data_IF_157288155818
#
_entry.id   IF_157288155818
#
_cell.length_a   1.000
_cell.length_b   1.000
_cell.length_c   1.000
_cell.angle_alpha   90.00
_cell.angle_beta   90.00
_cell.angle_gamma   90.00
#
_symmetry.space_group_name_H-M   'P 1'
#
loop_
_entity.id
_entity.type
_entity.pdbx_description
1 polymer ?
#
# COMPACT_ATOMS: atom_id res chain seq x y z
N UNK A 1 -0.36 1.42 60.33
CA UNK A 1 0.87 0.62 60.53
C UNK A 1 0.88 -0.56 59.92
N UNK A 2 1.32 -1.06 59.03
CA UNK A 2 1.72 -2.16 57.74
C UNK A 2 1.58 -1.30 56.42
N UNK A 3 2.98 -1.68 56.08
CA UNK A 3 3.69 -1.25 55.05
C UNK A 3 3.75 -2.06 53.54
N UNK A 4 3.22 -1.95 52.57
CA UNK A 4 3.34 -2.94 51.54
C UNK A 4 4.61 -2.56 50.86
N UNK A 5 5.37 -3.52 49.84
CA UNK A 5 6.62 -3.10 49.95
C UNK A 5 6.89 -2.87 48.67
N UNK A 6 7.87 -1.99 48.38
CA UNK A 6 8.52 -1.25 47.04
C UNK A 6 9.03 -2.67 46.72
N UNK A 7 8.32 -3.33 45.41
CA UNK A 7 9.33 -3.89 44.19
C UNK A 7 8.04 -4.45 43.23
N UNK A 8 8.59 -3.54 42.13
CA UNK A 8 8.05 -3.83 41.02
C UNK A 8 8.04 -2.47 40.55
N UNK A 9 9.16 -1.89 39.73
CA UNK A 9 8.72 -0.82 38.62
C UNK A 9 8.97 -1.43 37.57
N UNK A 10 8.44 -1.82 36.25
CA UNK A 10 9.24 -2.51 34.94
C UNK A 10 10.53 -1.47 34.72
N UNK A 11 11.70 -1.58 34.60
CA UNK A 11 12.65 -1.09 34.13
C UNK A 11 12.57 -0.68 32.84
N UNK A 12 12.49 1.24 32.80
CA UNK A 12 12.20 1.70 31.15
C UNK A 12 13.45 1.09 30.61
N UNK A 13 13.69 0.23 29.30
CA UNK A 13 14.21 -0.40 28.60
C UNK A 13 14.78 0.21 27.66
N UNK A 14 14.50 1.69 27.26
CA UNK A 14 14.33 2.42 26.28
C UNK A 14 15.88 3.46 26.46
N UNK A 15 16.93 3.79 25.76
CA UNK A 15 18.08 4.86 25.70
C UNK A 15 17.43 6.07 25.89
N UNK A 16 17.41 7.14 26.33
CA UNK A 16 17.58 8.42 26.27
C UNK A 16 17.74 8.86 24.38
N UNK A 17 17.22 9.80 23.86
CA UNK A 17 18.02 10.75 23.07
C UNK A 17 18.78 11.52 22.68
N UNK A 18 20.28 10.88 23.66
CA UNK A 18 21.14 11.44 23.77
C UNK A 18 22.45 10.12 23.41
N UNK A 19 21.88 9.07 22.96
CA UNK A 19 22.41 7.94 23.01
C UNK A 19 22.68 7.14 21.55
N UNK A 20 22.60 7.96 21.05
CA UNK A 20 22.80 7.09 19.14
C UNK A 20 24.04 7.32 18.88
N UNK A 21 25.02 6.74 18.53
CA UNK A 21 26.31 6.86 17.62
C UNK A 21 26.46 7.87 16.57
N UNK A 22 26.93 8.45 16.53
CA UNK A 22 27.22 10.28 15.57
C UNK A 22 27.90 8.85 14.40
N UNK A 23 27.48 8.74 13.13
CA UNK A 23 27.87 7.85 12.03
C UNK A 23 29.67 8.34 11.71
N UNK A 24 30.48 7.85 11.65
CA UNK A 24 32.29 8.09 11.69
C UNK A 24 31.92 8.31 9.70
N UNK A 25 32.62 9.75 9.20
CA UNK A 25 33.33 9.85 8.35
C UNK A 25 34.02 8.57 7.99
N UNK A 26 34.21 8.27 7.01
CA UNK A 26 35.56 7.77 6.79
C UNK A 26 36.60 8.72 6.05
N UNK A 27 37.40 9.04 7.07
CA UNK A 27 39.10 9.85 6.80
C UNK A 27 39.40 8.86 6.25
N UNK A 28 40.43 9.06 4.62
CA UNK A 28 41.01 8.55 3.90
C UNK A 28 41.59 9.64 3.29
N UNK A 29 42.71 10.05 3.74
CA UNK A 29 43.79 10.16 3.06
C UNK A 29 45.32 9.76 2.28
N UNK A 30 46.00 10.08 2.23
CA UNK A 30 47.78 9.39 1.36
C UNK A 30 47.13 9.04 0.27
N UNK A 31 47.85 9.55 -1.59
CA UNK A 31 49.13 10.09 -0.95
C UNK A 31 49.22 10.90 -2.74
N UNK A 32 50.13 11.70 -2.91
CA UNK A 32 49.97 12.69 -4.12
C UNK A 32 51.54 11.75 -4.74
N UNK A 33 51.77 11.25 -5.81
CA UNK A 33 52.64 11.35 -6.87
C UNK A 33 53.01 12.24 -7.28
N UNK A 34 53.78 13.30 -7.92
CA UNK A 34 54.51 14.23 -8.67
C UNK A 34 55.12 13.74 -9.34
N UNK A 35 55.05 13.83 -10.64
CA UNK A 35 56.14 13.97 -11.44
C UNK A 35 55.63 13.44 -13.31
N UNK A 36 55.86 14.50 -14.25
CA UNK A 36 56.62 15.49 -13.99
C UNK A 36 55.90 16.26 -15.86
N UNK A 37 56.47 17.21 -16.32
CA UNK A 37 56.65 17.59 -17.37
C UNK A 37 55.95 17.78 -18.54
N UNK A 38 55.78 18.98 -19.48
CA UNK A 38 55.40 18.85 -21.19
C UNK A 38 54.70 19.90 -21.64
N UNK A 39 55.06 21.21 -21.64
CA UNK A 39 55.27 22.48 -22.40
C UNK A 39 54.11 22.39 -23.51
N UNK A 40 52.94 23.11 -23.91
CA UNK A 40 52.93 23.85 -24.95
C UNK A 40 51.68 24.62 -25.35
N UNK A 41 51.67 26.53 -25.02
CA UNK A 41 50.98 27.25 -25.88
C UNK A 41 49.80 27.03 -26.67
N UNK A 42 49.17 28.55 -26.68
CA UNK A 42 48.55 29.02 -27.39
C UNK A 42 47.32 28.86 -28.34
N UNK A 43 46.77 29.40 -28.63
CA UNK A 43 46.61 30.91 -28.97
C UNK A 43 44.08 30.99 -29.30
N UNK A 44 44.41 32.45 -29.00
CA UNK A 44 42.96 33.03 -29.78
C UNK A 44 42.21 32.62 -30.64
N UNK A 45 40.89 32.60 -30.58
CA UNK A 45 39.85 34.23 -31.03
C UNK A 45 38.77 33.89 -30.83
N UNK A 46 38.22 35.50 -30.69
CA UNK A 46 36.77 35.87 -30.59
C UNK A 46 36.55 36.30 -32.00
N UNK A 47 35.36 36.44 -32.44
CA UNK A 47 34.68 37.27 -33.52
C UNK A 47 33.03 37.34 -33.30
N UNK A 48 32.66 38.47 -33.17
CA UNK A 48 31.30 38.57 -33.17
C UNK A 48 30.46 38.28 -34.28
N UNK A 49 28.54 38.40 -33.67
CA UNK A 49 27.04 39.16 -34.52
C UNK A 49 26.82 39.11 -36.01
N UNK A 50 25.94 38.98 -36.08
CA UNK A 50 25.61 39.82 -37.22
C UNK A 50 23.44 39.40 -37.36
N UNK A 51 22.94 40.11 -36.70
CA UNK A 51 21.41 40.08 -36.55
C UNK A 51 20.37 40.32 -38.74
N UNK A 52 19.77 39.56 -38.74
CA UNK A 52 18.09 40.36 -39.13
C UNK A 52 16.98 39.36 -39.07
N UNK A 53 16.30 40.00 -39.49
CA UNK A 53 14.40 39.98 -39.05
C UNK A 53 13.88 39.83 -40.27
N UNK A 54 13.09 38.65 -40.27
CA UNK A 54 11.77 39.18 -41.08
C UNK A 54 10.50 38.04 -41.55
N UNK A 55 9.25 38.25 -41.52
CA UNK A 55 8.15 37.44 -41.21
C UNK A 55 7.90 36.92 -42.09
N UNK A 56 7.15 35.86 -42.68
CA UNK A 56 5.60 36.13 -43.16
C UNK A 56 4.80 34.60 -42.51
N UNK A 57 3.31 34.63 -42.42
CA UNK A 57 2.27 33.71 -42.25
C UNK A 57 1.86 33.19 -43.47
N UNK A 58 1.91 31.97 -43.74
CA UNK A 58 0.56 31.60 -44.64
C UNK A 58 -0.43 30.30 -44.53
N UNK A 59 -1.70 30.73 -44.45
CA UNK A 59 -2.80 29.63 -44.33
C UNK A 59 -2.92 28.89 -45.48
N UNK A 60 -3.63 27.58 -45.99
CA UNK A 60 -3.71 27.21 -46.80
C UNK A 60 -5.41 26.09 -46.21
N UNK A 61 -5.86 25.45 -47.22
CA UNK A 61 -7.18 25.34 -46.62
C UNK A 61 -7.29 24.21 -47.41
N UNK A 62 -8.27 22.98 -47.35
CA UNK A 62 -9.26 22.00 -47.96
C UNK A 62 -8.92 21.21 -48.63
N UNK A 63 -9.12 19.71 -48.23
CA UNK A 63 -10.01 18.85 -48.94
C UNK A 63 -9.81 17.83 -50.04
N UNK A 64 -10.45 16.33 -49.39
CA UNK A 64 -10.91 15.06 -49.91
C UNK A 64 -10.23 13.69 -51.06
N UNK A 65 -10.39 12.93 -49.91
CA UNK A 65 -10.99 11.45 -50.67
C UNK A 65 -10.04 10.55 -51.70
N UNK A 66 -9.41 9.58 -50.89
CA UNK A 66 -9.31 8.04 -51.36
C UNK A 66 -8.31 7.79 -52.41
N UNK A 67 -8.23 6.38 -52.96
CA UNK A 67 -8.71 5.13 -52.13
C UNK A 67 -7.33 4.15 -51.41
N UNK A 68 -7.49 3.15 -51.39
CA UNK A 68 -7.24 2.09 -51.09
C UNK A 68 -5.52 1.80 -51.38
N UNK A 69 -4.48 0.67 -50.27
CA UNK A 69 -4.34 -0.34 -50.38
C UNK A 69 -3.77 -0.67 -49.31
N UNK A 70 -3.89 -2.14 -48.19
CA UNK A 70 -3.64 -2.74 -47.24
C UNK A 70 -1.80 -2.76 -46.82
N UNK A 71 -1.61 -2.47 -45.42
CA UNK A 71 -0.63 -3.34 -44.98
C UNK A 71 -1.09 -3.43 -43.35
N UNK A 72 -0.94 -4.66 -42.78
CA UNK A 72 -1.17 -4.91 -41.26
C UNK A 72 -0.62 -4.54 -40.40
N UNK A 73 -1.20 -3.50 -39.63
CA UNK A 73 -1.07 -2.96 -38.05
C UNK A 73 -1.94 -3.16 -37.29
N UNK A 74 -0.21 -4.09 -36.40
CA UNK A 74 -0.35 -4.65 -34.84
C UNK A 74 -1.49 -4.16 -34.02
N UNK A 75 -2.43 -4.62 -33.70
CA UNK A 75 -3.76 -4.30 -32.64
C UNK A 75 -2.91 -4.08 -31.18
N UNK A 76 -2.92 -2.74 -30.94
CA UNK A 76 -2.36 -2.55 -29.33
C UNK A 76 -3.25 -2.81 -28.45
N UNK A 77 -3.71 -3.71 -27.81
CA UNK A 77 -4.78 -4.40 -27.38
C UNK A 77 -4.22 -4.14 -25.91
N UNK A 78 -4.42 -2.39 -25.24
CA UNK A 78 -4.28 -1.70 -24.10
C UNK A 78 -5.56 -2.59 -23.10
N UNK A 79 -5.55 -4.09 -22.47
CA UNK A 79 -5.94 -5.12 -22.05
C UNK A 79 -5.53 -5.06 -20.51
N UNK A 80 -5.89 -3.13 -19.55
CA UNK A 80 -6.31 -2.78 -18.49
C UNK A 80 -7.45 -2.52 -17.62
N UNK A 81 -7.36 -3.54 -17.01
CA UNK A 81 -8.87 -3.47 -15.50
C UNK A 81 -9.88 -3.87 -16.19
N UNK A 82 -10.69 -3.41 -17.54
CA UNK A 82 -11.61 -4.03 -17.90
C UNK A 82 -12.09 -5.16 -18.53
N UNK A 83 -10.86 -5.66 -18.90
CA UNK A 83 -10.93 -7.10 -19.61
C UNK A 83 -11.47 -8.19 -18.11
N UNK A 84 -10.79 -8.32 -16.89
CA UNK A 84 -11.11 -8.77 -15.92
C UNK A 84 -12.42 -8.28 -15.75
N UNK A 85 -12.94 -7.33 -15.80
CA UNK A 85 -14.36 -7.35 -15.56
C UNK A 85 -15.37 -8.12 -16.71
N UNK A 86 -14.85 -8.33 -17.88
CA UNK A 86 -16.05 -8.83 -19.03
C UNK A 86 -16.08 -10.36 -18.75
N UNK A 87 -15.48 -11.36 -18.35
CA UNK A 87 -14.88 -12.48 -17.86
C UNK A 87 -15.70 -12.69 -16.43
N UNK A 88 -15.52 -12.33 -15.60
CA UNK A 88 -17.02 -12.00 -14.04
C UNK A 88 -18.20 -11.59 -14.20
N UNK A 89 -18.68 -11.53 -15.68
CA UNK A 89 -20.16 -10.97 -15.71
C UNK A 89 -21.23 -12.08 -16.37
N UNK A 90 -20.72 -13.49 -16.36
CA UNK A 90 -21.55 -14.13 -17.38
C UNK A 90 -20.92 -15.59 -16.40
N UNK A 91 -20.39 -15.72 -15.39
CA UNK A 91 -20.41 -16.62 -14.91
C UNK A 91 -21.53 -17.52 -13.71
N UNK A 92 -22.42 -18.14 -14.53
CA UNK A 92 -23.05 -18.98 -13.63
C UNK A 92 -22.62 -20.08 -13.06
N UNK A 93 -22.78 -19.49 -11.27
CA UNK A 93 -22.47 -20.71 -10.42
C UNK A 93 -22.42 -22.16 -10.46
N UNK A 94 -21.94 -22.64 -11.07
CA UNK A 94 -22.23 -24.40 -10.88
C UNK A 94 -21.32 -24.45 -9.63
N UNK A 95 -21.70 -25.33 -8.85
CA UNK A 95 -21.33 -25.87 -7.47
C UNK A 95 -21.55 -27.40 -7.98
N UNK A 96 -20.03 -27.21 -7.89
CA UNK A 96 -19.90 -29.47 -7.77
C UNK A 96 -18.34 -29.42 -7.67
N UNK A 97 -17.75 -29.93 -6.56
CA UNK A 97 -16.61 -30.66 -6.63
C UNK A 97 -17.11 -31.72 -5.19
N UNK A 98 -16.28 -32.74 -5.16
CA UNK A 98 -16.76 -33.86 -4.32
C UNK A 98 -15.66 -33.89 -3.17
N UNK A 99 -16.17 -33.63 -2.36
CA UNK A 99 -15.25 -33.91 -1.30
C UNK A 99 -15.09 -35.36 -0.70
N UNK A 100 -13.48 -35.38 -1.34
CA UNK A 100 -12.98 -36.92 -0.77
C UNK A 100 -12.06 -36.29 0.91
N UNK A 101 -12.69 -37.28 1.94
CA UNK A 101 -12.02 -37.01 3.20
C UNK A 101 -10.70 -37.93 2.79
N UNK A 102 -9.82 -37.93 3.24
CA UNK A 102 -8.46 -38.47 3.38
C UNK A 102 -7.86 -37.93 4.83
N UNK A 103 -7.15 -38.93 5.74
CA UNK A 103 -7.07 -38.80 7.36
C UNK A 103 -5.76 -37.69 7.57
N UNK A 104 -6.32 -37.05 8.46
CA UNK A 104 -5.27 -35.88 9.10
C UNK A 104 -3.76 -36.64 8.72
N UNK A 105 -3.20 -36.22 8.30
CA UNK A 105 -1.65 -36.20 8.43
C UNK A 105 -0.94 -34.87 9.05
N UNK A 106 -1.00 -34.51 10.06
CA UNK A 106 -0.24 -33.38 10.53
C UNK A 106 1.78 -33.61 9.55
N UNK A 107 1.79 -33.23 8.89
CA UNK A 107 3.07 -32.96 8.16
C UNK A 107 3.67 -31.79 8.80
N UNK A 108 4.46 -32.05 9.86
CA UNK A 108 5.20 -30.39 10.12
C UNK A 108 6.21 -30.12 8.95
N UNK A 109 5.49 -28.84 8.67
CA UNK A 109 6.38 -28.14 7.72
C UNK A 109 6.48 -26.84 8.49
N UNK A 110 7.56 -27.29 8.92
CA UNK A 110 8.41 -26.62 9.78
C UNK A 110 9.21 -25.21 8.50
N UNK A 111 8.29 -24.86 7.76
CA UNK A 111 8.82 -23.59 6.74
C UNK A 111 8.42 -22.42 7.03
N UNK A 112 8.30 -22.20 8.03
CA UNK A 112 7.54 -20.77 8.90
C UNK A 112 8.39 -20.59 10.45
N UNK A 113 9.21 -19.52 10.90
CA UNK A 113 9.38 -19.91 12.11
C UNK A 113 8.76 -19.29 13.08
N UNK A 114 8.93 -20.03 14.48
CA UNK A 114 8.32 -18.97 15.81
C UNK A 114 8.32 -17.68 15.47
N UNK A 115 7.36 -16.54 15.96
CA UNK A 115 7.83 -15.17 15.82
C UNK A 115 8.25 -14.67 17.22
N UNK A 116 9.07 -13.57 17.28
CA UNK A 116 9.65 -13.61 18.77
C UNK A 116 8.88 -12.59 19.58
N UNK A 117 8.08 -12.23 19.21
CA UNK A 117 6.25 -11.99 19.95
C UNK A 117 5.21 -12.07 19.04
N UNK A 118 4.60 -12.99 19.29
CA UNK A 118 3.65 -13.59 19.41
C UNK A 118 1.91 -13.47 20.34
N UNK A 119 2.97 -12.45 21.12
CA UNK A 119 1.97 -12.12 21.94
C UNK A 119 0.63 -11.28 22.00
N UNK A 120 -0.75 -11.56 21.98
CA UNK A 120 -1.82 -10.95 21.45
C UNK A 120 -1.73 -9.83 22.68
N UNK A 121 -1.65 -7.96 22.70
CA UNK A 121 -2.07 -7.14 23.06
C UNK A 121 -3.23 -7.27 23.50
N UNK A 122 -4.05 -7.45 24.79
CA UNK A 122 -5.44 -7.30 25.10
C UNK A 122 -6.60 -6.54 24.53
N UNK A 123 -7.31 -7.47 23.36
CA UNK A 123 -8.34 -6.90 23.19
C UNK A 123 -9.27 -5.78 23.84
N UNK A 124 -9.16 -4.75 23.49
CA UNK A 124 -9.97 -4.03 24.11
C UNK A 124 -11.07 -4.39 24.04
N UNK A 125 -12.34 -5.03 24.29
CA UNK A 125 -13.86 -5.12 24.03
C UNK A 125 -14.38 -4.00 24.32
N UNK A 126 -14.77 -3.49 23.59
CA UNK A 126 -16.21 -2.94 24.04
C UNK A 126 -16.84 -3.36 25.25
N UNK A 127 -17.31 -2.61 26.43
CA UNK A 127 -18.95 -3.00 27.07
C UNK A 127 -19.48 -4.36 26.57
N UNK A 128 -19.77 -5.09 27.10
CA UNK A 128 -21.30 -5.02 26.52
C UNK A 128 -22.01 -4.20 26.14
N UNK A 129 -22.94 -5.04 25.03
CA UNK A 129 -24.08 -3.92 24.79
C UNK A 129 -24.64 -3.79 25.40
N UNK A 130 -25.54 -2.32 25.57
CA UNK A 130 -26.58 -2.12 26.63
C UNK A 130 -27.72 -3.27 26.20
N UNK A 131 -28.81 -3.96 27.31
CA UNK A 131 -29.58 -4.17 27.21
C UNK A 131 -30.98 -3.55 26.47
N UNK A 132 -30.59 -2.32 26.20
CA UNK A 132 -31.88 -1.10 25.82
C UNK A 132 -31.29 -0.51 24.70
N UNK A 133 -30.29 -0.84 24.27
CA UNK A 133 -30.11 -0.36 22.44
C UNK A 133 -29.69 1.04 22.69
N UNK A 134 -29.07 1.92 23.90
CA UNK A 134 -28.66 3.06 24.36
C UNK A 134 -27.52 3.26 23.72
N UNK A 135 -27.15 4.57 23.25
CA UNK A 135 -25.93 4.97 22.44
C UNK A 135 -24.54 5.56 23.79
N UNK A 136 -23.78 4.94 23.55
CA UNK A 136 -22.79 4.87 24.69
C UNK A 136 -21.69 5.83 24.57
N UNK A 137 -21.54 6.40 25.37
CA UNK A 137 -20.44 7.81 25.21
C UNK A 137 -19.29 7.07 26.06
N UNK A 138 -17.96 7.35 25.22
CA UNK A 138 -16.78 7.52 25.74
C UNK A 138 -16.48 8.09 27.27
N UNK A 139 -16.13 7.33 28.04
CA UNK A 139 -15.93 7.91 29.55
C UNK A 139 -15.39 9.38 29.45
N UNK A 140 -15.15 10.05 30.34
CA UNK A 140 -14.50 11.52 30.47
C UNK A 140 -13.16 11.46 30.82
N UNK A 141 -13.13 10.59 31.47
CA UNK A 141 -11.25 10.01 31.87
C UNK A 141 -10.76 9.30 30.97
N UNK A 142 -10.85 9.73 29.42
CA UNK A 142 -9.84 8.93 28.42
C UNK A 142 -7.69 9.95 28.76
N UNK A 143 -7.36 8.68 29.08
CA UNK A 143 -5.96 9.19 29.10
C UNK A 143 -5.77 10.21 27.50
N UNK A 144 -4.67 11.55 27.86
CA UNK A 144 -4.24 12.00 26.35
C UNK A 144 -3.69 11.39 25.67
N UNK A 145 -2.78 10.34 25.99
CA UNK A 145 -2.13 9.20 24.69
C UNK A 145 -3.37 8.53 23.81
N UNK A 146 -4.48 8.42 24.88
CA UNK A 146 -5.53 7.22 23.76
C UNK A 146 -6.00 8.81 22.80
N UNK A 147 -6.63 9.63 23.55
CA UNK A 147 -6.93 10.58 22.30
C UNK A 147 -6.74 11.29 21.61
N UNK A 148 -5.19 11.22 21.97
CA UNK A 148 -3.85 11.69 20.63
C UNK A 148 -4.04 10.21 19.73
N UNK A 149 -4.23 9.29 19.83
CA UNK A 149 -4.41 8.00 19.24
C UNK A 149 -5.58 7.62 17.97
N UNK A 150 -6.66 8.14 18.68
CA UNK A 150 -7.84 8.27 17.82
C UNK A 150 -8.04 9.51 17.52
N UNK A 151 -7.60 10.70 17.51
CA UNK A 151 -7.40 12.14 16.50
C UNK A 151 -6.49 11.00 15.67
N UNK A 152 -5.68 11.36 15.35
CA UNK A 152 -4.63 10.76 14.45
C UNK A 152 -5.09 10.16 13.27
N UNK A 153 -6.00 8.67 13.92
CA UNK A 153 -6.86 7.86 13.45
C UNK A 153 -8.19 8.30 12.54
N UNK A 154 -8.59 9.17 13.23
CA UNK A 154 -9.61 9.94 12.68
C UNK A 154 -9.28 10.89 11.78
N UNK A 155 -8.08 11.97 11.79
CA UNK A 155 -7.82 12.99 10.83
C UNK A 155 -6.87 12.10 9.40
N UNK A 156 -6.30 10.25 9.71
CA UNK A 156 -6.25 9.96 8.71
C UNK A 156 -7.40 9.30 7.83
N UNK A 157 -8.55 8.71 8.54
CA UNK A 157 -9.85 8.49 8.22
C UNK A 157 -10.44 9.53 7.31
N UNK A 158 -10.74 10.98 7.66
CA UNK A 158 -11.05 12.02 7.21
C UNK A 158 -9.96 12.65 6.39
N UNK A 159 -8.88 12.45 5.81
CA UNK A 159 -7.53 13.17 5.25
C UNK A 159 -8.21 13.46 4.19
N UNK A 160 -8.72 12.69 2.90
CA UNK A 160 -9.77 12.62 1.79
C UNK A 160 -11.26 14.16 1.66
N UNK A 161 -11.65 14.00 2.60
CA UNK A 161 -12.71 14.68 3.07
C UNK A 161 -11.80 16.43 3.79
N UNK A 162 -11.46 16.34 4.65
CA UNK A 162 -10.20 17.62 5.02
C UNK A 162 -9.91 18.17 4.07
N UNK A 163 -8.75 17.41 3.08
CA UNK A 163 -8.50 18.01 1.85
C UNK A 163 -9.52 18.22 1.09
N UNK A 164 -10.43 18.15 0.52
CA UNK A 164 -11.18 18.52 -0.43
C UNK A 164 -12.08 19.73 0.13
N UNK A 165 -12.38 19.46 1.36
CA UNK A 165 -12.96 20.80 1.72
C UNK A 165 -12.03 21.83 1.91
N UNK A 166 -11.08 22.01 2.50
CA UNK A 166 -10.19 23.11 1.72
C UNK A 166 -9.48 23.43 0.90
N UNK A 167 -9.65 22.67 0.19
CA UNK A 167 -9.37 23.15 -1.57
C UNK A 167 -10.76 24.17 -2.05
N UNK A 168 -11.94 23.66 -1.95
CA UNK A 168 -13.05 24.01 -2.21
C UNK A 168 -13.12 25.49 -1.49
N UNK A 169 -12.39 25.76 0.32
CA UNK A 169 -12.80 26.67 0.71
C UNK A 169 -11.76 27.68 0.38
N UNK A 170 -10.61 27.03 -0.47
CA UNK A 170 -9.48 27.95 -0.36
C UNK A 170 -10.02 28.53 -1.83
N UNK A 171 -10.75 27.54 -2.80
CA UNK A 171 -11.26 28.35 -4.13
C UNK A 171 -12.53 29.03 -4.03
N UNK A 172 -12.46 29.45 -3.01
CA UNK A 172 -14.30 30.55 -2.28
C UNK A 172 -13.52 32.11 -2.00
N UNK A 173 -12.13 31.96 -2.13
CA UNK A 173 -11.54 33.26 -2.02
C UNK A 173 -10.97 33.38 -3.61
N UNK A 174 -10.99 34.96 -4.31
CA UNK A 174 -10.69 34.87 -5.34
C UNK A 174 -9.21 35.23 -5.22
N UNK A 175 -8.34 35.73 -4.55
CA UNK A 175 -7.83 36.38 -4.04
C UNK A 175 -6.35 35.24 -4.13
N UNK A 176 -6.95 34.07 -3.82
CA UNK A 176 -5.76 32.85 -3.93
C UNK A 176 -6.05 31.66 -5.43
N UNK A 177 -7.06 32.70 -6.31
CA UNK A 177 -6.63 31.83 -7.41
C UNK A 177 -5.76 32.23 -8.46
N UNK A 178 -4.63 32.58 -8.52
CA UNK A 178 -3.33 32.76 -9.12
C UNK A 178 -2.48 31.47 -8.70
N UNK A 179 -2.53 31.56 -7.28
CA UNK A 179 -1.57 29.66 -6.87
C UNK A 179 -2.41 28.95 -7.46
N UNK A 180 -4.33 28.78 -7.07
CA UNK A 180 -4.93 27.51 -7.11
C UNK A 180 -4.69 26.95 -8.66
N UNK A 181 -4.33 27.96 -9.28
CA UNK A 181 -4.41 27.70 -11.20
C UNK A 181 -3.05 27.05 -11.37
N UNK A 182 -2.03 27.84 -10.83
CA UNK A 182 -1.02 27.23 -11.45
C UNK A 182 -0.33 25.72 -10.58
N UNK A 183 -0.95 26.05 -9.03
CA UNK A 183 -1.36 23.84 -8.67
C UNK A 183 -1.90 23.11 -9.15
N UNK A 184 -2.87 23.75 -9.77
CA UNK A 184 -4.01 22.76 -10.24
C UNK A 184 -3.49 22.68 -11.80
N UNK A 185 -2.77 23.21 -12.75
CA UNK A 185 -1.83 23.42 -13.66
C UNK A 185 -0.60 21.99 -13.43
N UNK A 186 -0.08 22.34 -12.53
CA UNK A 186 1.43 21.37 -11.76
C UNK A 186 0.45 19.98 -11.56
N UNK A 187 -0.84 19.67 -11.19
CA UNK A 187 -1.59 18.71 -10.44
C UNK A 187 -2.09 17.55 -11.77
N UNK A 188 -2.32 18.59 -13.11
CA UNK A 188 -2.50 17.87 -14.08
C UNK A 188 -1.49 17.42 -14.90
N UNK A 189 -0.61 18.20 -14.62
CA UNK A 189 0.99 17.81 -15.92
C UNK A 189 1.85 16.62 -14.83
N UNK A 190 1.57 16.70 -13.46
CA UNK A 190 2.30 15.87 -12.79
C UNK A 190 2.41 14.28 -12.97
N UNK A 191 3.46 13.61 -13.30
CA UNK A 191 3.61 12.74 -13.24
C UNK A 191 4.60 11.94 -12.30
N UNK A 192 4.61 12.78 -10.77
CA UNK A 192 5.18 11.92 -9.94
C UNK A 192 4.38 10.98 -9.46
N UNK A 193 3.06 10.42 -9.69
CA UNK A 193 2.83 9.06 -9.20
C UNK A 193 2.99 7.68 -9.91
N UNK A 194 3.69 7.98 -11.02
CA UNK A 194 4.16 6.58 -12.08
C UNK A 194 5.35 6.76 -12.47
N UNK A 195 6.42 8.21 -12.13
CA UNK A 195 7.96 8.44 -12.97
C UNK A 195 8.41 7.26 -12.39
N UNK A 196 8.47 6.93 -11.34
CA UNK A 196 9.12 5.78 -10.94
C UNK A 196 10.14 6.64 -9.66
N UNK A 197 10.19 7.97 -9.70
CA UNK A 197 10.73 8.78 -8.50
C UNK A 197 10.45 8.76 -7.54
N UNK A 198 11.07 8.78 -6.31
CA UNK A 198 10.76 9.02 -5.34
C UNK A 198 10.84 10.50 -4.04
N UNK A 199 11.10 11.44 -5.18
CA UNK A 199 11.36 12.82 -5.36
C UNK A 199 10.55 13.42 -4.25
N UNK A 200 9.19 13.24 -4.12
CA UNK A 200 8.12 13.62 -3.06
C UNK A 200 8.34 12.99 -2.01
N UNK A 201 8.73 11.65 -1.48
CA UNK A 201 9.12 10.71 -0.26
C UNK A 201 9.46 11.99 0.63
N UNK A 202 8.66 11.48 1.73
CA UNK A 202 9.10 12.46 2.73
C UNK A 202 9.91 11.48 4.08
N UNK A 203 11.32 10.76 4.46
CA UNK A 203 10.98 10.21 5.43
C UNK A 203 11.00 11.01 6.91
N UNK A 204 10.94 12.10 7.15
CA UNK A 204 10.54 12.73 7.92
C UNK A 204 8.98 12.18 8.00
N UNK A 205 8.42 13.08 7.48
CA UNK A 205 6.84 12.56 7.42
C UNK A 205 6.46 11.07 7.89
N UNK A 206 7.43 10.20 7.15
CA UNK A 206 6.98 8.48 7.61
C UNK A 206 7.39 8.69 9.02
N UNK A 207 8.72 8.93 9.39
CA UNK A 207 9.41 8.61 11.22
C UNK A 207 8.66 9.55 11.97
N UNK A 208 7.54 10.36 11.47
CA UNK A 208 6.78 10.96 12.29
C UNK A 208 6.04 10.29 13.66
N UNK A 209 5.56 10.88 14.45
CA UNK A 209 5.49 10.24 16.02
C UNK A 209 3.75 10.03 15.72
N UNK A 210 3.67 10.67 15.14
CA UNK A 210 1.97 10.77 14.68
C UNK A 210 1.94 8.89 14.02
N UNK A 211 2.45 8.88 12.98
CA UNK A 211 2.57 7.11 13.32
C UNK A 211 2.70 6.04 13.69
N UNK A 212 3.54 6.70 14.98
CA UNK A 212 3.66 5.81 16.32
C UNK A 212 2.30 5.53 17.24
N UNK A 213 1.67 7.20 16.92
CA UNK A 213 0.24 7.13 17.80
C UNK A 213 -0.98 6.19 16.89
N UNK A 214 -0.95 6.13 15.38
CA UNK A 214 -1.86 5.31 14.41
C UNK A 214 -1.28 3.73 14.91
N UNK A 215 0.05 3.36 14.79
CA UNK A 215 0.07 1.76 15.01
C UNK A 215 -0.36 1.54 16.45
N UNK A 216 -0.14 2.11 17.62
CA UNK A 216 -0.69 1.70 18.71
C UNK A 216 -1.72 2.03 18.96
N UNK A 217 -2.80 2.60 18.21
CA UNK A 217 -4.44 2.63 17.86
C UNK A 217 -4.91 1.20 17.91
N UNK A 218 -4.29 0.39 16.83
CA UNK A 218 -4.68 -1.37 16.58
C UNK A 218 -3.59 -1.88 17.44
N UNK A 219 -2.90 -1.61 18.05
CA UNK A 219 -1.48 -2.70 18.43
C UNK A 219 -0.87 -3.38 17.43
N UNK A 220 -0.82 -2.54 16.41
CA UNK A 220 -0.31 -3.18 15.19
C UNK A 220 1.12 -3.64 15.56
N UNK A 221 1.26 -4.37 14.56
CA UNK A 221 2.69 -5.35 14.60
C UNK A 221 2.88 -5.63 12.67
N UNK A 222 3.90 -6.00 12.88
CA UNK A 222 4.90 -6.23 10.91
C UNK A 222 6.06 -7.51 11.72
N UNK A 223 5.51 -8.32 10.97
CA UNK A 223 6.28 -9.82 11.96
C UNK A 223 7.12 -9.96 10.59
N UNK A 224 8.30 -10.53 10.44
CA UNK A 224 9.19 -10.78 9.22
C UNK A 224 9.71 -11.97 9.70
N UNK A 225 9.37 -12.98 8.59
CA UNK A 225 9.70 -14.15 8.56
C UNK A 225 11.06 -14.97 7.66
N UNK A 226 11.26 -13.96 7.10
CA UNK A 226 12.60 -14.08 6.14
C UNK A 226 13.08 -13.11 5.73
N UNK A 227 14.48 -13.35 5.72
CA UNK A 227 15.70 -11.98 5.39
C UNK A 227 14.99 -12.15 3.63
N UNK A 228 15.53 -10.68 3.21
CA UNK A 228 14.92 -10.10 1.89
C UNK A 228 15.89 -9.47 1.61
N UNK A 229 16.92 -9.82 0.57
CA UNK A 229 18.16 -9.46 0.20
C UNK A 229 17.84 -7.83 -0.54
N UNK A 230 18.45 -7.63 -0.16
CA UNK A 230 18.34 -5.94 -0.84
C UNK A 230 19.01 -5.40 -2.55
N UNK A 231 19.59 -6.83 -3.22
CA UNK A 231 19.86 -6.71 -4.29
C UNK A 231 19.04 -7.24 -4.64
N UNK A 232 17.54 -7.85 -4.79
CA UNK A 232 16.41 -8.52 -5.54
C UNK A 232 15.29 -6.87 -5.36
N UNK A 233 14.54 -7.44 -6.37
CA UNK A 233 13.23 -6.40 -6.50
C UNK A 233 12.15 -7.22 -6.33
N UNK A 234 11.10 -6.76 -5.81
CA UNK A 234 10.41 -7.34 -4.44
C UNK A 234 8.87 -6.59 -4.99
N UNK A 235 7.73 -7.79 -5.21
CA UNK A 235 6.14 -7.37 -5.06
C UNK A 235 5.90 -7.57 -3.79
N UNK A 236 5.42 -7.37 -3.00
CA UNK A 236 4.77 -7.74 -1.71
C UNK A 236 3.45 -7.36 -2.18
N UNK A 237 2.51 -8.97 -1.93
CA UNK A 237 1.00 -8.68 -2.20
C UNK A 237 0.68 -9.00 -0.73
N UNK A 238 -0.18 -8.17 -0.79
CA UNK A 238 -0.75 -7.77 0.60
C UNK A 238 -2.39 -8.34 0.61
N UNK A 239 -2.58 -8.93 1.39
CA UNK A 239 -4.02 -9.44 2.35
C UNK A 239 -4.10 -9.67 3.44
N UNK A 240 -5.86 -9.67 3.78
CA UNK A 240 -6.66 -8.85 2.94
C UNK A 240 -6.59 -7.65 2.71
N UNK A 241 -7.63 -7.00 1.38
CA UNK A 241 -7.11 -5.78 1.60
C UNK A 241 -8.23 -4.82 3.22
N UNK A 242 -9.04 -5.76 3.74
CA UNK A 242 -10.09 -5.07 4.44
C UNK A 242 -10.67 -3.74 3.67
N UNK A 243 -11.68 -2.89 4.76
CA UNK A 243 -12.17 -2.19 3.84
C UNK A 243 -11.44 -0.69 3.71
N UNK A 244 -10.05 -0.26 4.20
CA UNK A 244 -9.01 0.98 3.87
C UNK A 244 -7.78 0.59 4.49
N UNK A 245 -7.71 -0.67 4.49
CA UNK A 245 -6.01 -1.32 4.44
C UNK A 245 -5.16 -0.96 5.55
N UNK A 246 -5.80 -0.34 6.61
CA UNK A 246 -5.13 0.25 7.85
C UNK A 246 -4.05 -0.57 7.85
N UNK A 247 -3.68 -1.93 8.54
CA UNK A 247 -2.69 -2.14 8.42
C UNK A 247 -0.98 -2.23 7.16
N UNK A 248 -1.71 -2.15 6.06
CA UNK A 248 -0.89 -1.85 5.06
C UNK A 248 -0.26 -0.30 5.26
N UNK A 249 -0.90 0.72 5.32
CA UNK A 249 -0.25 1.59 5.67
C UNK A 249 0.56 2.19 6.76
N UNK A 250 0.28 1.24 7.64
CA UNK A 250 1.22 1.29 8.96
C UNK A 250 2.08 0.46 8.52
N UNK A 251 2.07 -0.62 8.19
CA UNK A 251 3.46 -1.42 7.98
C UNK A 251 3.95 -1.09 6.64
N UNK A 252 3.76 -0.48 5.28
CA UNK A 252 4.31 -0.38 4.26
C UNK A 252 4.78 1.23 3.79
N UNK A 253 3.55 2.01 4.03
CA UNK A 253 3.31 3.87 3.62
C UNK A 253 4.46 4.27 4.79
N UNK A 254 4.26 4.18 5.63
CA UNK A 254 5.00 4.84 7.05
C UNK A 254 6.38 4.08 7.91
N UNK A 255 7.04 4.49 8.71
CA UNK A 255 7.71 4.09 9.55
C UNK A 255 7.25 3.97 11.25
N UNK A 256 5.79 3.42 11.20
CA UNK A 256 5.15 2.87 12.14
C UNK A 256 5.72 1.74 12.42
N UNK A 257 5.73 1.02 11.88
CA UNK A 257 6.48 -0.45 12.31
C UNK A 257 7.96 -1.09 11.61
N UNK A 258 8.72 0.15 11.84
CA UNK A 258 10.00 -0.47 11.91
C UNK A 258 10.51 -0.93 10.52
N UNK A 259 9.70 -1.14 9.14
CA UNK A 259 9.22 -1.47 7.70
C UNK A 259 11.51 -1.30 7.33
N UNK A 260 11.96 -0.23 7.50
CA UNK A 260 13.34 0.23 7.23
C UNK A 260 14.17 -0.66 7.94
N UNK A 261 14.01 -0.76 9.19
CA UNK A 261 14.73 -2.03 10.31
C UNK A 261 14.79 -3.44 9.97
N UNK A 262 13.55 -3.85 9.74
CA UNK A 262 13.23 -5.15 9.50
C UNK A 262 14.02 -5.48 7.88
N UNK A 263 13.20 -4.95 6.95
CA UNK A 263 13.97 -4.95 5.48
C UNK A 263 15.22 -4.00 5.25
N UNK A 264 16.32 -3.83 6.10
CA UNK A 264 17.26 -2.82 5.13
C UNK A 264 18.00 -3.18 3.88
N UNK A 265 17.77 -2.20 3.29
CA UNK A 265 18.29 -1.37 2.07
C UNK A 265 17.01 -2.19 1.03
N UNK A 266 15.94 -2.03 1.61
CA UNK A 266 14.65 -1.95 0.91
C UNK A 266 13.42 -0.61 1.07
N UNK A 267 13.56 -0.42 -0.42
CA UNK A 267 13.10 1.18 -0.43
C UNK A 267 11.40 0.61 -1.11
N UNK A 268 10.61 0.59 -0.46
CA UNK A 268 8.87 0.26 -0.71
C UNK A 268 8.27 1.19 -0.96
N UNK A 269 7.40 1.04 -2.02
CA UNK A 269 6.25 2.16 -1.95
C UNK A 269 4.91 1.14 -1.61
N UNK A 270 3.84 1.64 -1.18
CA UNK A 270 2.39 0.92 -0.81
C UNK A 270 1.88 1.84 -2.70
N UNK A 271 0.96 1.41 -3.06
CA UNK A 271 -0.09 1.16 -4.38
C UNK A 271 -1.05 1.51 -3.75
N UNK A 272 -1.67 2.43 -4.60
CA UNK A 272 -3.08 2.76 -4.67
C UNK A 272 -3.72 3.10 -5.84
N UNK A 273 -4.93 3.73 -6.11
CA UNK A 273 -5.87 3.79 -7.41
C UNK A 273 -5.41 5.15 -7.46
N UNK A 274 -4.91 5.34 -9.17
CA UNK A 274 -4.68 6.65 -9.69
C UNK A 274 -5.22 7.85 -9.65
N UNK A 275 -6.49 7.76 -9.45
CA UNK A 275 -7.62 8.68 -9.16
C UNK A 275 -6.93 9.47 -8.18
N UNK A 276 -6.64 8.73 -7.06
CA UNK A 276 -5.91 9.36 -5.61
C UNK A 276 -5.46 10.62 -6.06
N UNK A 277 -4.27 10.75 -7.07
CA UNK A 277 -2.80 11.44 -7.48
C UNK A 277 -3.85 12.94 -8.01
N UNK A 278 -4.74 12.77 -8.09
CA UNK A 278 -5.80 14.05 -9.01
C UNK A 278 -6.42 14.68 -8.31
N UNK A 279 -6.44 14.08 -6.26
CA UNK A 279 -7.69 14.86 -5.73
C UNK A 279 -6.18 16.15 -5.02
N UNK A 280 -6.91 17.38 -4.85
CA UNK A 280 -5.65 18.69 -4.27
C UNK A 280 -5.76 18.11 -2.82
N UNK A 281 -4.29 18.53 -2.91
CA UNK A 281 -3.68 18.48 -1.18
C UNK A 281 -3.50 16.98 -0.65
N UNK A 282 -4.37 16.34 -0.90
CA UNK A 282 -4.29 14.15 -0.82
C UNK A 282 -2.88 13.76 -1.45
N UNK A 283 -3.15 14.49 -2.89
CA UNK A 283 -2.14 14.04 -3.31
C UNK A 283 -0.79 14.05 -2.90
N UNK A 284 -0.61 15.18 -2.56
CA UNK A 284 0.64 15.56 -1.54
C UNK A 284 1.28 15.28 -0.44
N UNK A 285 -0.28 14.61 0.31
CA UNK A 285 0.02 13.39 1.71
C UNK A 285 0.29 12.02 1.79
N UNK A 286 -0.51 11.30 0.46
CA UNK A 286 -0.18 10.12 0.46
C UNK A 286 1.80 10.41 -0.66
N UNK A 287 1.71 11.01 -1.81
CA UNK A 287 2.94 11.48 -2.20
C UNK A 287 4.36 11.05 -1.13
N UNK A 288 3.56 12.30 0.49
CA UNK A 288 4.73 12.37 1.43
C UNK A 288 5.01 11.41 1.65
N UNK A 289 4.30 10.12 1.67
CA UNK A 289 3.92 9.22 2.43
C UNK A 289 4.75 7.95 1.45
N UNK A 290 4.85 8.42 0.65
CA UNK A 290 5.88 7.33 -0.58
C UNK A 290 4.75 6.88 -1.56
N UNK A 291 3.49 6.70 -1.20
CA UNK A 291 2.59 6.13 -1.82
C UNK A 291 2.85 6.22 -3.63
N UNK A 292 2.73 5.36 -4.30
CA UNK A 292 2.25 5.73 -5.90
C UNK A 292 1.03 4.89 -6.24
N UNK A 293 1.32 5.16 -7.43
CA UNK A 293 -0.22 4.87 -8.57
C UNK A 293 0.28 3.27 -8.42
N UNK A 294 -0.81 2.23 -8.32
CA UNK A 294 -0.79 0.56 -8.63
C UNK A 294 -0.72 0.42 -10.24
N UNK A 295 -0.60 1.48 -11.46
CA UNK A 295 -0.66 1.55 -12.68
C UNK A 295 0.46 0.73 -13.09
N UNK A 296 0.36 -0.40 -13.99
CA UNK A 296 1.24 -0.96 -15.04
C UNK A 296 2.77 -0.37 -15.14
N UNK A 297 2.34 0.71 -15.34
CA UNK A 297 3.45 1.78 -15.82
C UNK A 297 4.90 2.37 -14.55
N UNK A 298 4.07 2.36 -13.56
CA UNK A 298 4.23 2.76 -11.93
C UNK A 298 4.96 1.41 -11.56
N UNK A 299 4.22 0.23 -11.83
CA UNK A 299 5.16 -1.04 -10.91
C UNK A 299 6.44 -1.32 -11.75
N UNK A 300 6.28 -0.80 -13.11
CA UNK A 300 7.55 -0.81 -13.93
C UNK A 300 8.65 0.11 -13.80
N UNK A 301 8.31 1.29 -13.69
CA UNK A 301 9.00 2.27 -12.99
C UNK A 301 9.90 2.25 -12.16
N UNK A 302 9.29 2.07 -10.85
CA UNK A 302 9.51 1.46 -9.66
C UNK A 302 10.43 0.99 -9.54
N UNK A 303 9.72 -0.44 -10.32
CA UNK A 303 11.07 -1.85 -10.52
C UNK A 303 12.11 -1.72 -11.48
N UNK A 304 12.38 -0.99 -11.80
CA UNK A 304 13.39 -0.91 -12.92
C UNK A 304 13.94 0.51 -12.77
N UNK A 305 13.97 1.91 -11.73
CA UNK A 305 14.76 2.71 -12.03
C UNK A 305 15.29 2.59 -10.65
N UNK A 306 16.55 3.18 -10.30
CA UNK A 306 17.14 3.87 -9.21
C UNK A 306 17.20 2.40 -8.57
N UNK A 307 17.16 2.45 -7.02
CA UNK A 307 18.42 1.37 -6.24
C UNK A 307 20.08 1.84 -6.39
N UNK A 308 20.57 1.24 -5.46
CA UNK A 308 22.03 1.33 -5.85
C UNK A 308 22.75 0.78 -7.44
N UNK A 309 21.83 0.43 -8.21
CA UNK A 309 22.54 0.01 -8.91
C UNK A 309 21.93 0.72 -10.57
N UNK A 310 20.42 1.38 -10.33
CA UNK A 310 19.92 2.51 -10.94
C UNK A 310 18.70 1.30 -11.19
N UNK A 311 18.93 -0.08 -11.64
CA UNK A 311 18.30 -0.77 -12.27
C UNK A 311 17.03 -1.56 -11.32
N UNK A 312 16.77 -0.71 -10.74
CA UNK A 312 15.62 -0.85 -9.39
C UNK A 312 16.18 -1.65 -8.30
N UNK A 313 17.63 -2.80 -7.97
CA UNK A 313 18.19 -2.84 -7.23
C UNK A 313 17.47 -2.30 -5.45
N UNK A 314 17.14 -3.34 -4.62
CA UNK A 314 16.34 -2.83 -3.33
C UNK A 314 15.21 -2.29 -3.43
N UNK A 315 14.20 -2.24 -4.29
CA UNK A 315 13.18 -0.99 -4.90
C UNK A 315 12.21 -2.94 -4.55
N UNK A 316 10.87 -2.05 -3.26
CA UNK A 316 9.88 -2.83 -3.72
C UNK A 316 8.48 -2.09 -3.98
N UNK A 317 7.15 -2.80 -4.21
CA UNK A 317 6.02 -2.54 -4.27
C UNK A 317 5.15 -3.05 -3.58
N UNK A 318 4.29 -2.61 -2.49
CA UNK A 318 3.19 -2.93 -1.78
C UNK A 318 1.78 -3.21 -2.61
N UNK A 319 1.47 -4.08 -2.85
CA UNK A 319 0.20 -3.86 -3.79
C UNK A 319 -0.94 -5.33 -2.83
N UNK A 320 -1.93 -4.24 -2.11
CA UNK A 320 -3.10 -4.61 -1.99
C UNK A 320 -4.39 -5.45 -2.94
N UNK A 321 -4.12 -6.88 -3.07
CA UNK A 321 -4.27 -7.40 -4.40
C UNK A 321 -6.08 -7.35 -4.57
N UNK A 322 -6.90 -8.21 -3.53
CA UNK A 322 -8.12 -7.94 -3.51
C UNK A 322 -9.00 -6.48 -3.84
N UNK A 323 -8.30 -6.14 -3.45
CA UNK A 323 -8.71 -4.17 -4.21
C UNK A 323 -10.61 -4.24 -3.84
N UNK A 324 -10.74 -3.12 -4.37
CA UNK A 324 -12.16 -2.98 -3.71
C UNK A 324 -13.21 -3.84 -4.13
N UNK A 325 -12.77 -4.96 -4.44
CA UNK A 325 -14.20 -6.21 -4.70
C UNK A 325 -13.81 -7.17 -3.10
N UNK A 326 -12.71 -7.23 -2.98
CA UNK A 326 -12.40 -7.74 -1.34
C UNK A 326 -12.52 -6.68 -0.12
N UNK A 327 -12.65 -5.38 -0.28
CA UNK A 327 -13.37 -4.79 0.63
C UNK A 327 -14.59 -4.47 0.79
N UNK A 328 -15.54 -4.84 -0.28
CA UNK A 328 -17.07 -4.48 0.10
C UNK A 328 -17.20 -5.94 0.57
N UNK A 329 -16.48 -7.21 0.88
CA UNK A 329 -16.83 -8.44 1.27
C UNK A 329 -16.05 -9.06 2.68
N UNK A 330 -15.75 -7.60 2.93
CA UNK A 330 -14.60 -7.64 4.06
C UNK A 330 -15.70 -8.02 5.66
N UNK A 331 -15.93 -8.51 6.18
CA UNK A 331 -16.34 -9.36 7.50
C UNK A 331 -15.76 -9.70 8.46
N UNK A 332 -16.20 -9.27 9.77
CA UNK A 332 -15.30 -9.63 11.27
C UNK A 332 -15.34 -11.20 11.37
N UNK A 333 -14.15 -11.86 11.76
CA UNK A 333 -13.89 -13.04 12.03
C UNK A 333 -13.49 -13.99 10.64
N UNK A 334 -13.76 -13.74 9.23
CA UNK A 334 -13.50 -14.08 8.17
C UNK A 334 -12.05 -13.74 7.64
N UNK A 335 -11.73 -14.47 6.64
CA UNK A 335 -10.84 -14.28 5.78
C UNK A 335 -11.26 -14.99 4.27
N UNK A 336 -11.43 -13.84 3.22
CA UNK A 336 -12.52 -13.94 1.73
C UNK A 336 -11.24 -13.71 0.99
N UNK A 337 -10.17 -13.90 0.52
CA UNK A 337 -9.51 -13.41 -0.96
C UNK A 337 -9.89 -13.70 -2.22
N UNK A 338 -9.79 -12.38 -2.54
CA UNK A 338 -10.06 -12.42 -4.66
C UNK A 338 -8.86 -12.11 -4.48
N UNK A 339 -8.53 -13.46 -4.90
CA UNK A 339 -6.95 -13.82 -5.49
C UNK A 339 -6.65 -14.67 -6.74
N UNK A 340 -7.69 -15.80 -7.03
CA UNK A 340 -7.95 -16.55 -7.67
C UNK A 340 -7.69 -16.32 -9.20
N UNK A 341 -8.11 -15.50 -9.36
CA UNK A 341 -8.41 -14.61 -10.96
C UNK A 341 -7.02 -13.68 -11.11
N UNK A 342 -7.09 -12.97 -9.96
CA UNK A 342 -5.51 -12.27 -9.51
C UNK A 342 -4.19 -12.36 -10.26
N UNK A 343 -4.26 -12.52 -11.74
CA UNK A 343 -2.85 -12.92 -11.68
C UNK A 343 -2.03 -11.80 -12.37
N UNK A 344 -2.62 -10.74 -12.95
CA UNK A 344 -1.42 -9.08 -13.21
C UNK A 344 -0.47 -8.89 -12.19
N UNK A 345 -0.42 -8.95 -11.12
CA UNK A 345 1.03 -8.73 -9.97
C UNK A 345 2.24 -9.92 -10.60
N UNK A 346 1.75 -11.06 -10.50
CA UNK A 346 2.66 -12.43 -11.13
C UNK A 346 3.03 -11.91 -12.06
N UNK A 347 2.08 -11.60 -13.10
CA UNK A 347 2.67 -11.43 -14.93
C UNK A 347 3.86 -9.37 -14.58
N UNK A 348 3.48 -8.72 -13.59
CA UNK A 348 4.40 -7.83 -13.86
C UNK A 348 5.37 -8.74 -13.00
N UNK A 349 5.61 -9.22 -12.22
CA UNK A 349 6.64 -9.87 -11.40
C UNK A 349 8.16 -10.68 -12.12
N UNK A 350 7.06 -11.46 -13.52
CA UNK A 350 7.99 -11.92 -14.37
C UNK A 350 8.41 -11.15 -15.70
N UNK A 351 7.84 -10.06 -15.45
CA UNK A 351 8.25 -8.76 -16.63
C UNK A 351 9.41 -7.91 -15.94
N UNK A 352 9.76 -7.85 -14.97
CA UNK A 352 10.44 -6.62 -13.83
C UNK A 352 11.74 -8.17 -13.26
N UNK A 353 11.32 -9.23 -13.18
CA UNK A 353 12.21 -9.76 -12.35
C UNK A 353 11.82 -9.46 -10.99
N UNK A 354 11.05 -9.33 -10.52
CA UNK A 354 10.71 -8.92 -8.75
C UNK A 354 10.36 -10.36 -8.26
N UNK A 355 10.83 -10.33 -7.14
CA UNK A 355 10.35 -11.50 -6.27
C UNK A 355 8.89 -11.60 -5.77
N UNK A 356 8.28 -12.27 -5.89
CA UNK A 356 6.94 -11.86 -5.03
C UNK A 356 6.61 -12.46 -3.99
N UNK A 357 6.60 -11.74 -2.54
CA UNK A 357 6.37 -11.91 -1.29
C UNK A 357 5.18 -11.88 -0.50
N UNK A 358 4.46 -13.35 0.06
CA UNK A 358 2.67 -13.15 0.47
C UNK A 358 3.14 -12.62 1.78
N UNK A 359 1.90 -11.07 2.10
CA UNK A 359 1.83 -10.96 3.12
C UNK A 359 0.48 -10.65 3.52
N UNK A 360 0.09 -11.57 5.17
CA UNK A 360 -1.35 -11.84 5.61
C UNK A 360 -1.23 -11.48 6.83
N UNK A 361 -2.42 -10.30 6.74
CA UNK A 361 -2.72 -9.25 8.07
C UNK A 361 -3.87 -9.98 8.68
N UNK A 362 -3.39 -10.26 9.97
CA UNK A 362 -4.61 -10.80 10.68
C UNK A 362 -5.51 -9.67 11.73
N UNK A 363 -6.28 -9.57 11.84
CA UNK A 363 -6.97 -8.33 12.27
C UNK A 363 -7.60 -7.38 11.44
N UNK A 364 -7.53 -7.18 9.90
CA UNK A 364 -7.95 -6.15 9.06
C UNK A 364 -9.52 -6.07 9.09
N UNK A 365 -9.47 -7.08 8.83
CA UNK A 365 -11.25 -7.49 8.78
C UNK A 365 -11.89 -7.05 9.77
N UNK A 366 -11.44 -7.20 10.92
CA UNK A 366 -12.13 -6.78 12.31
C UNK A 366 -12.00 -5.66 12.76
N UNK A 367 -11.08 -4.76 11.88
CA UNK A 367 -11.67 -3.37 12.32
C UNK A 367 -12.87 -2.36 11.80
N UNK A 368 -13.38 -2.83 11.59
CA UNK A 368 -15.07 -2.32 11.11
C UNK A 368 -15.96 -3.54 11.18
N UNK A 369 -17.38 -3.15 11.50
CA UNK A 369 -18.41 -3.73 11.11
C UNK A 369 -19.08 -3.04 9.51
N UNK A 370 -19.69 -4.11 8.69
CA UNK A 370 -19.78 -4.07 7.42
C UNK A 370 -21.52 -4.66 7.09
N UNK A 371 -21.82 -3.57 6.77
CA UNK A 371 -23.47 -4.09 6.66
C UNK A 371 -23.68 -5.51 5.66
N UNK A 372 -24.39 -6.33 6.24
CA UNK A 372 -23.82 -7.94 5.45
C UNK A 372 -24.90 -7.22 4.14
N UNK A 373 -23.97 -8.20 3.04
CA UNK A 373 -24.93 -7.48 1.32
C UNK A 373 -26.20 -8.46 1.42
N UNK A 374 -26.19 -9.06 1.96
CA UNK A 374 -27.51 -10.68 1.86
C UNK A 374 -28.60 -9.51 2.84
N UNK A 375 -28.15 -9.13 3.49
CA UNK A 375 -29.28 -8.42 4.29
C UNK A 375 -29.77 -7.12 3.81
N UNK A 376 -28.79 -6.01 3.05
CA UNK A 376 -29.10 -5.03 2.48
C UNK A 376 -29.22 -5.36 0.63
N UNK A 377 -29.62 -5.88 -0.34
CA UNK A 377 -29.02 -6.32 -1.86
C UNK A 377 -29.32 -5.09 -2.56
N UNK A 378 -30.43 -3.63 -1.85
CA UNK A 378 -30.48 -3.00 -2.66
C UNK A 378 -28.87 -2.08 -2.51
N UNK A 379 -28.37 -1.66 -1.45
CA UNK A 379 -27.37 -0.76 -0.98
C UNK A 379 -25.82 -1.29 -2.17
N UNK A 380 -25.94 -2.88 -2.05
CA UNK A 380 -25.10 -4.05 -2.63
C UNK A 380 -24.96 -3.52 -3.97
N UNK A 381 -26.33 -3.50 -4.36
CA UNK A 381 -26.27 -3.13 -6.16
C UNK A 381 -25.83 -1.73 -6.29
N UNK A 382 -26.49 -0.89 -5.80
CA UNK A 382 -26.07 0.64 -5.75
C UNK A 382 -24.52 0.65 -5.72
N UNK A 383 -23.78 0.14 -4.39
CA UNK A 383 -22.00 0.07 -4.50
C UNK A 383 -21.87 -0.92 -5.77
N UNK A 384 -21.88 -1.60 -6.02
CA UNK A 384 -21.63 -2.53 -7.04
C UNK A 384 -21.57 -1.41 -8.79
N UNK A 385 -22.26 -0.72 -8.71
CA UNK A 385 -22.91 -0.07 -9.68
C UNK A 385 -21.72 1.21 -10.15
N UNK A 386 -21.96 1.96 -8.86
CA UNK A 386 -21.02 3.00 -8.11
C UNK A 386 -19.46 2.38 -8.55
N UNK A 387 -18.76 1.14 -7.88
CA UNK A 387 -17.78 0.57 -8.68
C UNK A 387 -17.68 0.27 -9.80
N UNK A 388 -18.90 -0.15 -10.53
CA UNK A 388 -18.52 -0.46 -11.96
C UNK A 388 -18.08 1.20 -12.95
N UNK A 389 -18.69 2.09 -12.38
CA UNK A 389 -18.56 3.15 -12.90
C UNK A 389 -17.91 4.22 -12.67
N UNK A 390 -17.16 4.14 -11.16
CA UNK A 390 -16.37 5.26 -10.88
C UNK A 390 -15.07 4.35 -10.60
N UNK A 391 -15.03 3.39 -10.06
CA UNK A 391 -13.54 2.39 -9.89
C UNK A 391 -13.42 2.47 -8.28
N UNK A 392 -14.13 2.93 -7.60
CA UNK A 392 -14.28 3.54 -6.21
C UNK A 392 -15.64 3.67 -5.71
N UNK A 393 -15.52 2.71 -4.68
CA UNK A 393 -16.97 3.08 -3.43
C UNK A 393 -16.44 3.50 -2.42
N UNK A 394 -17.63 4.90 -1.25
CA UNK A 394 -17.33 4.52 -0.36
C UNK A 394 -18.09 3.42 0.86
N UNK A 395 -17.97 2.26 1.07
CA UNK A 395 -18.29 1.44 1.72
C UNK A 395 -19.02 1.95 2.95
N UNK A 396 -20.51 1.38 3.28
CA UNK A 396 -21.06 2.06 4.48
C UNK A 396 -20.89 1.18 5.54
N UNK A 397 -19.61 2.18 6.03
CA UNK A 397 -19.03 1.94 7.22
C UNK A 397 -19.64 2.25 9.14
N UNK A 398 -19.72 1.12 9.55
CA UNK A 398 -20.30 0.69 10.79
C UNK A 398 -19.26 0.56 11.78
N UNK A 399 -18.47 1.42 11.76
CA UNK A 399 -17.26 1.70 12.90
C UNK A 399 -18.23 2.37 14.53
N UNK A 400 -16.86 3.25 15.09
CA UNK A 400 -16.92 4.05 15.93
C UNK A 400 -17.12 5.44 15.72
N UNK A 401 -18.38 6.53 16.47
CA UNK A 401 -18.42 7.57 16.65
C UNK A 401 -17.29 8.21 17.14
N UNK A 402 -17.01 9.67 16.95
CA UNK A 402 -15.77 10.44 17.67
C UNK A 402 -16.22 10.34 19.53
N UNK A 403 -17.47 10.36 19.80
CA UNK A 403 -17.83 10.50 21.11
C UNK A 403 -18.81 9.22 21.33
N UNK A 404 -19.19 8.37 20.46
CA UNK A 404 -19.94 7.27 21.17
C UNK A 404 -19.43 6.03 20.31
N UNK A 405 -19.39 4.96 20.91
CA UNK A 405 -19.02 3.37 20.49
C UNK A 405 -20.18 2.65 19.42
N UNK A 406 -20.50 3.13 18.98
CA UNK A 406 -21.69 2.76 18.05
C UNK A 406 -22.14 2.81 16.90
N UNK A 407 -21.78 4.07 16.64
CA UNK A 407 -21.93 4.35 15.43
C UNK A 407 -20.97 5.38 14.54
N UNK A 408 -20.33 5.26 13.49
CA UNK A 408 -19.47 6.38 12.96
C UNK A 408 -18.07 5.97 12.37
N UNK A 409 -17.02 6.47 11.96
CA UNK A 409 -16.31 6.30 11.01
C UNK A 409 -15.07 5.76 11.09
N UNK A 410 -14.78 5.83 12.40
CA UNK A 410 -13.70 5.22 13.13
C UNK A 410 -13.76 3.80 13.58
N UNK A 411 -12.44 3.29 13.12
CA UNK A 411 -12.22 1.81 13.34
C UNK A 411 -12.30 1.42 14.63
N UNK A 412 -12.56 0.16 14.86
CA UNK A 412 -12.49 -0.41 16.41
C UNK A 412 -10.67 -0.64 16.64
N UNK A 413 -10.57 -0.36 18.12
CA UNK A 413 -9.45 -0.44 18.19
C UNK A 413 -8.97 -2.35 18.93
N UNK A 414 -8.58 -2.75 17.62
CA UNK A 414 -7.97 -3.78 17.61
C UNK A 414 -7.04 -4.66 16.99
N UNK A 415 -6.09 -5.57 17.76
CA UNK A 415 -4.72 -5.70 17.34
C UNK A 415 -5.22 -6.02 15.98
N UNK A 416 -3.59 -5.90 15.30
CA UNK A 416 -3.16 -6.14 13.96
C UNK A 416 -1.58 -6.62 13.19
N UNK A 417 -1.60 -8.05 13.07
CA UNK A 417 -0.44 -8.61 12.70
C UNK A 417 0.08 -8.66 11.27
N UNK A 418 0.66 -8.01 10.67
CA UNK A 418 1.10 -7.68 9.73
C UNK A 418 2.30 -8.92 9.58
N UNK A 419 2.14 -10.16 8.67
CA UNK A 419 2.99 -11.63 8.74
C UNK A 419 3.58 -11.38 7.41
N UNK A 420 4.79 -11.16 7.25
CA UNK A 420 5.62 -10.96 5.29
C UNK A 420 6.00 -12.61 5.42
N UNK A 421 5.73 -13.19 4.22
CA UNK A 421 6.03 -14.55 4.06
C UNK A 421 7.49 -14.76 3.24
N UNK A 422 7.53 -16.10 3.17
CA UNK A 422 8.98 -16.41 2.10
C UNK A 422 8.54 -15.72 0.86
N UNK A 423 9.81 -15.37 0.39
CA UNK A 423 10.07 -14.26 -0.99
C UNK A 423 9.74 -16.22 -2.34
N UNK A 424 9.13 -15.60 -2.90
CA UNK A 424 8.92 -16.26 -4.56
C UNK A 424 9.66 -16.37 -5.16
N UNK A 425 11.04 -17.02 -5.55
CA UNK A 425 12.16 -16.37 -6.72
C UNK A 425 11.29 -16.23 -7.97
N UNK A 426 11.36 -15.52 -8.76
CA UNK A 426 11.02 -14.82 -9.93
C UNK A 426 11.96 -14.76 -10.94
N UNK A 427 12.21 -15.28 -12.23
CA UNK A 427 13.55 -14.79 -12.71
C UNK A 427 12.42 -14.48 -14.12
N UNK A 428 13.20 -13.40 -14.56
CA UNK A 428 12.91 -12.47 -15.60
C UNK A 428 12.44 -12.91 -16.61
N UNK A 429 11.49 -12.90 -17.47
CA UNK A 429 11.50 -12.80 -19.01
C UNK A 429 11.18 -11.93 -20.03
N UNK A 430 11.37 -11.75 -21.29
CA UNK A 430 10.31 -10.61 -21.84
C UNK A 430 9.38 -11.37 -22.72
N UNK A 431 9.43 -12.31 -23.04
CA UNK A 431 7.63 -13.40 -23.30
C UNK A 431 7.53 -14.00 -22.13
N UNK A 432 6.06 -13.71 -21.37
CA UNK A 432 5.37 -13.86 -20.23
C UNK A 432 4.68 -14.81 -20.30
N UNK A 433 4.74 -16.30 -20.82
CA UNK A 433 4.39 -17.37 -20.43
C UNK A 433 3.77 -17.79 -19.55
N UNK A 434 2.24 -18.13 -20.13
CA UNK A 434 0.75 -18.22 -19.17
C UNK A 434 1.16 -19.38 -18.10
N UNK A 435 1.55 -20.36 -18.53
CA UNK A 435 2.01 -21.62 -17.63
C UNK A 435 3.01 -21.07 -16.44
N UNK A 436 3.53 -20.28 -16.68
CA UNK A 436 4.75 -19.96 -15.62
C UNK A 436 3.97 -18.91 -14.96
N UNK A 437 3.49 -18.17 -15.28
CA UNK A 437 2.34 -17.41 -14.31
C UNK A 437 1.67 -18.08 -13.62
N UNK A 438 0.79 -19.28 -13.72
CA UNK A 438 0.37 -20.36 -12.68
C UNK A 438 0.76 -20.69 -11.76
N UNK A 439 2.10 -21.23 -12.57
CA UNK A 439 2.96 -22.09 -11.40
C UNK A 439 3.23 -20.73 -10.60
N UNK A 440 4.00 -20.02 -10.68
CA UNK A 440 4.09 -18.96 -9.95
C UNK A 440 3.13 -18.91 -9.29
N UNK A 441 1.82 -18.35 -8.99
CA UNK A 441 0.21 -18.13 -8.93
C UNK A 441 -0.21 -19.01 -7.88
N UNK A 442 0.52 -20.37 -8.27
CA UNK A 442 0.06 -20.92 -7.27
C UNK A 442 0.59 -21.82 -6.27
N UNK A 443 2.14 -21.86 -6.57
CA UNK A 443 3.25 -21.51 -5.11
C UNK A 443 2.70 -20.55 -4.30
N UNK A 444 2.48 -18.41 -5.30
CA UNK A 444 1.74 -17.71 -4.07
C UNK A 444 0.77 -17.99 -3.36
N UNK A 445 -0.09 -18.14 -3.89
CA UNK A 445 -1.37 -18.99 -2.94
C UNK A 445 -1.03 -20.14 -2.11
N UNK A 446 0.00 -21.21 -1.82
CA UNK A 446 0.58 -22.22 -1.33
C UNK A 446 0.94 -21.66 -0.47
N UNK A 447 2.03 -20.99 -0.57
CA UNK A 447 2.58 -19.66 0.84
C UNK A 447 1.09 -19.38 1.32
N UNK A 448 0.54 -18.41 0.97
CA UNK A 448 -0.27 -17.77 1.78
C UNK A 448 -1.36 -19.04 2.50
N UNK A 449 -1.57 -20.18 2.42
CA UNK A 449 -1.75 -21.17 2.85
C UNK A 449 -1.22 -21.46 3.91
N UNK A 450 0.38 -21.40 3.88
CA UNK A 450 1.25 -21.91 4.99
C UNK A 450 1.20 -21.18 6.24
N UNK A 451 1.03 -19.80 5.93
CA UNK A 451 1.02 -18.98 6.54
C UNK A 451 -0.18 -18.83 7.05
N UNK A 452 -0.91 -19.07 6.92
CA UNK A 452 -2.74 -18.91 7.63
C UNK A 452 -2.71 -20.26 8.66
N UNK A 453 -1.96 -20.94 8.16
CA UNK A 453 -1.96 -22.34 8.91
C UNK A 453 -1.29 -22.34 10.17
N UNK A 454 0.07 -22.07 9.94
CA UNK A 454 0.97 -21.38 10.86
C UNK A 454 0.22 -20.66 12.10
N UNK A 455 -0.17 -19.74 11.50
CA UNK A 455 -0.25 -18.21 12.53
C UNK A 455 -1.68 -18.32 13.00
N UNK A 456 -2.83 -19.12 12.34
CA UNK A 456 -3.74 -18.65 12.75
C UNK A 456 -4.72 -18.89 13.93
N UNK A 457 -4.05 -20.28 15.02
CA UNK A 457 -4.49 -20.59 15.78
C UNK A 457 -4.30 -19.10 17.18
N UNK A 458 -2.87 -18.79 16.93
CA UNK A 458 -2.27 -17.76 18.04
C UNK A 458 -3.33 -15.93 17.38
N UNK A 459 -2.88 -15.48 16.36
CA UNK A 459 -3.63 -14.24 15.61
C UNK A 459 -5.42 -14.16 15.24
N UNK A 460 -5.62 -15.25 14.93
CA UNK A 460 -7.09 -15.32 14.74
C UNK A 460 -7.84 -16.47 15.52
N UNK A 461 -7.96 -16.65 17.02
CA UNK A 461 -8.43 -17.81 17.92
C UNK A 461 -9.89 -17.75 17.95
N UNK A 462 -10.52 -16.64 17.30
CA UNK A 462 -12.20 -16.05 17.39
C UNK A 462 -12.42 -16.21 15.82
N UNK A 463 -11.49 -16.79 15.04
CA UNK A 463 -12.07 -17.19 13.62
C UNK A 463 -13.57 -17.42 13.13
N UNK A 464 -14.02 -17.26 12.74
CA UNK A 464 -15.51 -17.88 12.05
C UNK A 464 -15.38 -19.06 11.14
N UNK A 465 -14.51 -19.02 10.01
CA UNK A 465 -13.94 -19.91 8.96
C UNK A 465 -12.56 -19.89 8.99
N UNK A 466 -11.90 -21.31 7.77
CA UNK A 466 -10.68 -20.82 7.22
C UNK A 466 -10.92 -20.24 6.25
N UNK A 467 -9.52 -19.65 5.84
CA UNK A 467 -9.17 -18.77 4.88
C UNK A 467 -10.12 -19.47 3.46
N UNK A 468 -10.17 -18.74 2.83
CA UNK A 468 -11.02 -18.71 1.35
C UNK A 468 -10.00 -17.76 0.45
N UNK A 469 -10.00 -18.93 -0.59
CA UNK A 469 -9.55 -18.05 -2.15
C UNK A 469 -10.78 -17.78 -3.11
N UNK A 470 -11.03 -16.81 -3.60
CA UNK A 470 -12.43 -16.58 -4.35
C UNK A 470 -12.02 -16.10 -5.52
N UNK A 471 -12.70 -16.02 -6.79
CA UNK A 471 -12.98 -15.67 -8.02
C UNK A 471 -13.31 -13.86 -8.00
#
# INVERSE_FOLDING_TARGET
MESLPEDEKPASRWPSLKEIPEAQKPNGEIEQAQNGDGSAKESHNSTDLDKSAISTESSFTTLVNGPESTADEDKIDGASYASALKAGLNGQDADDSPSRHGPNVHDDDDSYPELDDMTMDEVHQPPKPSPNGGIRWAPWNVPLRRRLQTLVVLMHCMCIALTVSIFFALSANPFVWPLLLIYLLHVLSSKAATDGSLKYRSEWFRRSYTWRLFANYFPAKLHKTHDLPPTRKYIFGYHPHGIISHGAWAAFATEALWFSEKFPGITNSLLTLDSNFRIPFYREYILAAGVRSVSKESIVNILTRGGPNGEGMGRAVTIVIGGARESLEAQPGTLRLILKERKGFVKLAVRTGADLVPVLAFGENDLYDQLHPKEHPLVHKIQMFILKVWKFTLPFLHGRGIFNYDVGLMPYRRPLNVVVGAPIKVTQANTVDQEEINRLHDLYVAELHKLWDRYKDEFAPDRKNEMQILS
#
